data_IF_620225356856
#
_entry.id   IF_620225356856
#
_cell.length_a   1.000
_cell.length_b   1.000
_cell.length_c   1.000
_cell.angle_alpha   90.00
_cell.angle_beta   90.00
_cell.angle_gamma   90.00
#
_symmetry.space_group_name_H-M   'P 1'
#
loop_
_entity.id
_entity.type
_entity.pdbx_description
1 polymer ?
#
# COMPACT_ATOMS: atom_id res chain seq x y z
N UNK A 1 -1.53 -42.18 66.45
CA UNK A 1 -0.50 -41.35 65.89
C UNK A 1 -0.11 -41.53 64.20
N UNK A 2 -1.05 -41.16 63.73
CA UNK A 2 -0.68 -41.39 62.05
C UNK A 2 -1.53 -39.72 61.05
N UNK A 3 -1.12 -39.35 60.60
CA UNK A 3 -2.12 -38.47 59.71
C UNK A 3 -2.00 -37.38 59.71
N UNK A 4 -1.79 -36.38 58.92
CA UNK A 4 -1.88 -34.79 58.66
C UNK A 4 -0.56 -34.12 58.05
N UNK A 5 0.08 -34.15 57.20
CA UNK A 5 1.00 -33.58 56.26
C UNK A 5 1.23 -33.91 54.81
N UNK A 6 0.17 -34.30 54.15
CA UNK A 6 0.16 -34.49 52.99
C UNK A 6 -0.39 -33.77 51.92
N UNK A 7 -0.88 -32.37 52.43
CA UNK A 7 -2.11 -31.76 51.66
C UNK A 7 -1.49 -30.38 51.02
N UNK A 8 -0.69 -30.04 52.02
CA UNK A 8 0.07 -28.51 51.64
C UNK A 8 0.71 -28.50 50.40
N UNK A 9 1.63 -29.51 50.04
CA UNK A 9 2.15 -29.67 49.02
C UNK A 9 1.77 -29.57 47.36
N UNK A 10 0.56 -29.99 47.48
CA UNK A 10 -0.11 -29.69 45.93
C UNK A 10 -0.35 -28.59 45.65
N UNK A 11 -0.88 -27.47 46.58
CA UNK A 11 -1.54 -26.11 46.03
C UNK A 11 -0.44 -25.37 45.25
N UNK A 12 0.68 -25.40 46.45
CA UNK A 12 1.87 -24.65 46.06
C UNK A 12 2.24 -24.66 44.17
N UNK A 13 2.47 -26.31 44.15
CA UNK A 13 2.92 -26.16 42.49
C UNK A 13 1.74 -25.79 41.09
N UNK A 14 0.69 -25.78 41.43
CA UNK A 14 -0.56 -25.28 40.35
C UNK A 14 -0.06 -23.85 40.32
N UNK A 15 0.11 -23.32 41.08
CA UNK A 15 0.55 -21.23 41.04
C UNK A 15 1.40 -21.32 40.04
N UNK A 16 2.46 -22.55 40.64
CA UNK A 16 3.74 -22.01 39.77
C UNK A 16 3.85 -22.09 38.00
N UNK A 17 2.89 -23.26 38.09
CA UNK A 17 2.99 -24.04 36.45
C UNK A 17 1.78 -22.53 35.74
N UNK A 18 0.96 -22.11 36.29
CA UNK A 18 -0.05 -20.72 35.74
C UNK A 18 0.88 -19.95 35.50
N UNK A 19 1.75 -19.37 36.60
CA UNK A 19 2.70 -18.10 36.54
C UNK A 19 4.05 -18.38 35.14
N UNK A 20 4.09 -19.67 35.38
CA UNK A 20 5.37 -19.83 33.99
C UNK A 20 4.53 -19.51 32.85
N UNK A 21 3.72 -20.18 32.70
CA UNK A 21 2.70 -20.38 31.29
C UNK A 21 2.47 -18.24 30.84
N UNK A 22 1.78 -17.91 31.69
CA UNK A 22 1.98 -16.39 31.08
C UNK A 22 2.57 -15.86 30.79
N UNK A 23 4.22 -15.77 31.23
CA UNK A 23 5.51 -15.00 31.01
C UNK A 23 5.82 -15.84 30.10
N UNK A 24 5.82 -16.83 29.53
CA UNK A 24 5.68 -17.86 28.10
C UNK A 24 4.80 -17.15 27.35
N UNK A 25 3.84 -16.81 27.18
CA UNK A 25 3.02 -15.98 26.20
C UNK A 25 2.78 -14.30 26.06
N UNK A 26 4.17 -13.64 26.97
CA UNK A 26 4.51 -12.56 26.70
C UNK A 26 5.59 -12.33 25.88
N UNK A 27 6.53 -13.46 25.95
CA UNK A 27 7.68 -13.54 25.17
C UNK A 27 7.44 -13.92 24.01
N UNK A 28 6.39 -14.97 23.33
CA UNK A 28 5.80 -14.93 21.60
C UNK A 28 5.57 -13.76 21.20
N UNK A 29 4.91 -12.56 21.69
CA UNK A 29 4.63 -11.38 20.73
C UNK A 29 5.75 -10.78 20.05
N UNK A 30 6.20 -10.93 18.77
CA UNK A 30 6.72 -9.46 18.41
C UNK A 30 7.88 -10.28 17.26
N UNK A 31 8.08 -11.54 16.70
CA UNK A 31 8.48 -11.81 15.19
C UNK A 31 7.51 -11.97 14.44
N UNK A 32 7.25 -10.71 13.97
CA UNK A 32 6.97 -10.12 12.91
C UNK A 32 7.67 -11.21 11.77
N UNK A 33 6.89 -11.64 10.70
CA UNK A 33 7.82 -12.45 9.57
C UNK A 33 8.98 -11.88 8.81
N UNK A 34 9.87 -12.56 9.13
CA UNK A 34 11.36 -11.98 8.74
C UNK A 34 11.51 -12.33 7.32
N UNK A 35 10.16 -13.18 7.25
CA UNK A 35 10.30 -13.90 5.68
C UNK A 35 10.39 -13.26 4.57
N UNK A 36 9.07 -12.35 4.64
CA UNK A 36 8.86 -11.44 3.60
C UNK A 36 9.75 -10.05 3.49
N UNK A 37 11.10 -10.13 4.64
CA UNK A 37 11.57 -8.98 4.34
C UNK A 37 11.94 -8.08 3.57
N UNK A 38 11.46 -7.14 3.06
CA UNK A 38 11.67 -5.45 2.35
C UNK A 38 12.67 -5.39 3.22
N UNK A 39 13.36 -4.18 2.41
CA UNK A 39 14.43 -3.77 2.71
C UNK A 39 13.46 -2.29 2.98
N UNK A 40 12.98 -2.12 4.58
CA UNK A 40 13.25 -0.62 5.13
C UNK A 40 14.03 0.11 4.90
N UNK A 41 14.12 1.54 4.13
CA UNK A 41 15.31 2.53 4.38
C UNK A 41 14.73 3.41 5.73
N UNK A 42 13.99 3.79 6.13
CA UNK A 42 13.65 3.77 7.41
C UNK A 42 13.19 2.97 8.65
N UNK A 43 13.87 2.64 9.96
CA UNK A 43 13.53 1.58 10.62
C UNK A 43 12.19 1.55 11.73
N UNK A 44 11.44 2.27 11.56
CA UNK A 44 10.01 2.87 12.37
C UNK A 44 9.49 4.22 12.22
N UNK A 45 9.98 4.86 11.39
CA UNK A 45 9.42 6.57 11.04
C UNK A 45 9.60 6.74 9.80
N UNK A 46 8.30 6.57 9.07
CA UNK A 46 8.25 7.35 7.57
C UNK A 46 7.91 8.79 7.30
N UNK A 47 8.49 10.16 7.23
CA UNK A 47 8.32 11.62 7.51
C UNK A 47 8.05 11.48 6.15
N UNK A 48 6.81 11.29 5.92
CA UNK A 48 5.90 11.61 4.46
C UNK A 48 6.56 12.85 3.51
N UNK A 49 7.12 14.02 4.50
CA UNK A 49 7.54 15.28 4.08
C UNK A 49 8.62 15.01 3.77
N UNK A 50 10.07 14.06 3.71
CA UNK A 50 10.97 14.14 3.31
C UNK A 50 11.29 13.09 2.09
N UNK A 51 9.90 12.56 1.64
CA UNK A 51 10.22 11.39 0.39
C UNK A 51 10.60 12.32 -1.18
N UNK A 52 10.17 13.06 -0.83
CA UNK A 52 10.79 14.43 -2.22
C UNK A 52 11.98 15.00 -2.32
N UNK A 53 12.92 14.32 -1.03
CA UNK A 53 14.31 14.76 -0.90
C UNK A 53 15.36 14.65 -2.37
N UNK A 54 15.78 15.21 -2.82
CA UNK A 54 16.88 14.77 -3.97
C UNK A 54 17.79 14.42 -3.17
N UNK A 55 18.25 12.93 -3.46
CA UNK A 55 19.51 12.21 -3.05
C UNK A 55 20.61 12.45 -4.31
N UNK A 56 20.84 12.20 -5.06
CA UNK A 56 21.95 12.93 -6.01
C UNK A 56 21.07 13.94 -7.10
N UNK A 57 22.31 14.40 -8.20
CA UNK A 57 22.02 15.45 -9.37
C UNK A 57 21.14 14.84 -10.67
N UNK A 58 20.97 13.36 -10.59
CA UNK A 58 19.99 12.81 -11.48
C UNK A 58 18.84 13.01 -11.41
N UNK A 59 18.18 13.29 -10.23
CA UNK A 59 16.88 13.27 -9.70
C UNK A 59 16.29 12.45 -8.95
N UNK A 60 16.85 11.67 -8.26
CA UNK A 60 16.14 10.19 -7.40
C UNK A 60 16.10 10.97 -6.18
N UNK A 61 14.60 10.59 -5.75
CA UNK A 61 14.09 10.95 -4.61
C UNK A 61 14.39 10.17 -3.37
N UNK A 62 14.16 10.21 -2.40
CA UNK A 62 13.73 9.36 -1.54
C UNK A 62 13.05 8.34 -1.53
N UNK A 63 11.65 8.97 -2.25
CA UNK A 63 10.93 7.83 -2.51
C UNK A 63 11.03 6.88 -3.54
N UNK A 64 11.90 7.77 -4.02
CA UNK A 64 12.25 6.66 -5.78
C UNK A 64 12.78 4.86 -4.95
N UNK A 65 13.86 6.17 -4.24
CA UNK A 65 14.84 4.71 -3.66
C UNK A 65 14.26 3.94 -2.61
N UNK A 66 13.53 4.42 -2.07
CA UNK A 66 12.16 3.81 -0.96
C UNK A 66 11.55 2.50 -1.62
N UNK A 67 10.77 3.13 -2.54
CA UNK A 67 10.21 2.03 -3.76
C UNK A 67 11.00 1.00 -4.08
N UNK A 68 12.42 1.32 -4.63
CA UNK A 68 13.06 0.78 -5.42
C UNK A 68 13.75 -0.55 -4.27
N UNK A 69 13.91 -0.50 -3.10
CA UNK A 69 14.23 -0.82 -2.01
C UNK A 69 13.06 -1.72 -1.20
N UNK A 70 11.66 -1.34 -1.69
CA UNK A 70 10.88 -2.23 -1.08
C UNK A 70 10.67 -3.32 -2.40
N UNK A 71 11.20 -3.31 -3.42
CA UNK A 71 11.08 -4.32 -4.93
C UNK A 71 11.15 -5.66 -4.21
N UNK A 72 10.46 -6.25 -4.75
CA UNK A 72 11.18 -8.12 -4.04
C UNK A 72 11.94 -8.71 -5.38
N UNK A 73 11.56 -8.09 -6.27
CA UNK A 73 12.51 -8.67 -7.05
C UNK A 73 14.39 -8.16 -7.56
N UNK A 74 14.27 -6.87 -6.31
CA UNK A 74 15.96 -6.39 -6.42
C UNK A 74 16.77 -7.32 -4.90
N UNK A 75 18.07 -7.18 -5.08
CA UNK A 75 18.94 -7.84 -4.40
C UNK A 75 18.90 -7.28 -2.59
N UNK A 76 17.59 -6.33 -2.96
CA UNK A 76 17.67 -5.40 -1.75
C UNK A 76 16.49 -6.48 -0.54
N UNK A 77 17.07 -7.24 -0.12
CA UNK A 77 16.24 -7.82 1.36
C UNK A 77 16.69 -7.31 2.88
N UNK A 78 15.63 -7.57 3.24
CA UNK A 78 16.17 -7.10 5.19
C UNK A 78 17.29 -7.73 5.72
N UNK A 79 18.24 -7.14 6.21
CA UNK A 79 18.99 -7.68 6.92
C UNK A 79 20.46 -8.14 5.58
N UNK A 80 20.50 -7.63 4.95
CA UNK A 80 21.08 -8.20 3.40
C UNK A 80 22.51 -7.35 3.56
N UNK A 81 23.45 -7.46 3.18
CA UNK A 81 25.28 -6.27 2.69
C UNK A 81 24.29 -5.40 1.83
N UNK A 82 23.39 -5.43 1.01
CA UNK A 82 23.02 -4.53 -0.05
C UNK A 82 22.14 -3.37 0.42
N UNK A 83 21.39 -3.70 1.38
CA UNK A 83 20.16 -3.09 2.17
C UNK A 83 20.48 -2.59 3.21
N UNK A 84 22.11 -2.92 4.09
CA UNK A 84 22.31 -2.29 4.84
C UNK A 84 23.86 -1.02 4.86
N UNK A 85 23.93 -1.31 2.93
CA UNK A 85 24.58 -0.53 2.45
C UNK A 85 23.84 0.94 1.85
N UNK A 86 22.77 0.46 1.52
CA UNK A 86 21.62 1.54 0.79
C UNK A 86 21.10 2.10 2.40
N UNK A 87 21.27 1.67 3.44
CA UNK A 87 20.20 2.36 4.58
C UNK A 87 21.31 2.69 5.26
N UNK A 88 23.11 2.69 5.25
CA UNK A 88 24.03 3.34 5.93
C UNK A 88 24.26 4.74 4.80
N UNK A 89 23.83 4.89 3.73
CA UNK A 89 24.25 5.79 2.86
C UNK A 89 23.40 6.97 2.84
N UNK A 90 22.14 6.66 2.91
CA UNK A 90 20.86 6.90 2.65
C UNK A 90 19.75 7.42 3.92
N UNK A 91 20.09 6.83 4.78
CA UNK A 91 19.13 6.58 5.96
C UNK A 91 19.72 8.32 6.48
N UNK A 92 20.65 8.91 6.49
CA UNK A 92 20.84 10.26 7.16
C UNK A 92 19.72 11.24 6.35
N UNK A 93 20.08 11.10 5.09
CA UNK A 93 19.26 12.49 4.53
C UNK A 93 17.84 12.16 4.18
N UNK A 94 17.45 11.10 4.13
CA UNK A 94 15.91 10.23 4.04
C UNK A 94 15.18 10.08 5.12
N UNK A 95 15.72 10.02 6.60
CA UNK A 95 15.36 9.59 7.92
C UNK A 95 15.33 10.22 9.30
N UNK A 96 16.37 11.36 9.24
CA UNK A 96 17.19 11.58 10.32
C UNK A 96 16.49 13.45 10.25
N UNK A 97 15.33 13.88 10.60
CA UNK A 97 14.57 14.98 10.69
C UNK A 97 15.50 15.84 11.12
N UNK A 98 16.67 15.89 11.60
CA UNK A 98 17.55 16.92 11.70
C UNK A 98 18.51 17.36 10.88
N UNK A 99 19.18 16.87 10.37
CA UNK A 99 19.61 16.78 9.00
C UNK A 99 18.92 17.54 7.86
N UNK A 100 19.65 18.64 7.28
CA UNK A 100 18.87 19.41 6.42
C UNK A 100 20.21 19.64 5.31
N UNK A 101 18.95 18.89 3.93
CA UNK A 101 20.00 18.63 2.82
C UNK A 101 20.61 19.69 1.99
N UNK A 102 21.57 19.35 1.87
CA UNK A 102 21.98 20.64 0.70
C UNK A 102 21.47 21.31 -0.30
N UNK A 103 20.80 21.94 -1.07
CA UNK A 103 19.59 22.12 -2.47
C UNK A 103 20.92 21.23 -3.55
N UNK A 104 20.83 20.46 -3.99
CA UNK A 104 21.66 19.84 -5.50
C UNK A 104 20.53 20.42 -6.91
N UNK A 105 21.54 21.46 -7.47
CA UNK A 105 20.80 22.02 -8.13
C UNK A 105 21.06 20.87 -9.13
N UNK A 106 19.33 20.55 -9.84
CA UNK A 106 19.07 19.36 -10.57
C UNK A 106 19.28 20.20 -12.29
N UNK A 107 20.33 19.16 -12.70
CA UNK A 107 20.42 19.29 -14.19
C UNK A 107 18.93 19.58 -14.84
N UNK A 108 18.79 20.39 -15.98
CA UNK A 108 17.57 20.55 -16.43
C UNK A 108 17.28 19.10 -17.34
N UNK A 109 16.50 18.06 -16.84
CA UNK A 109 16.11 17.20 -17.62
C UNK A 109 15.69 17.35 -18.31
N UNK A 110 16.88 17.18 -19.74
CA UNK A 110 15.84 17.55 -21.03
C UNK A 110 14.80 16.66 -21.38
N UNK A 111 13.65 17.64 -21.00
CA UNK A 111 12.13 16.64 -21.30
C UNK A 111 12.15 16.00 -22.05
N UNK A 112 12.56 14.44 -22.01
CA UNK A 112 12.07 13.97 -22.93
C UNK A 112 10.85 14.54 -24.19
N UNK A 113 10.74 14.56 -25.26
CA UNK A 113 10.10 14.80 -26.11
C UNK A 113 8.92 13.53 -26.72
N UNK A 114 7.63 13.52 -25.29
CA UNK A 114 7.28 12.63 -24.87
C UNK A 114 7.36 11.70 -24.19
N UNK A 115 7.81 11.12 -22.98
CA UNK A 115 8.15 10.17 -21.94
C UNK A 115 7.38 9.02 -22.81
N UNK A 116 6.12 8.76 -23.57
CA UNK A 116 5.62 7.69 -23.56
C UNK A 116 6.02 7.54 -25.33
N UNK A 117 6.58 6.40 -25.25
CA UNK A 117 6.93 5.40 -26.79
C UNK A 117 5.49 5.21 -27.30
N UNK A 118 5.25 4.71 -28.50
CA UNK A 118 4.17 4.29 -29.34
C UNK A 118 3.94 3.19 -28.88
N UNK A 119 3.00 2.50 -28.06
CA UNK A 119 2.68 1.01 -27.94
C UNK A 119 2.13 0.57 -28.29
N UNK A 120 1.73 -1.06 -28.28
CA UNK A 120 1.07 -2.04 -29.42
C UNK A 120 -0.25 -2.05 -29.37
N UNK A 121 -1.18 -1.08 -29.35
CA UNK A 121 -2.36 -1.14 -29.48
C UNK A 121 -2.86 0.32 -30.04
N UNK A 122 -4.02 0.09 -30.44
CA UNK A 122 -4.78 1.57 -31.33
C UNK A 122 -5.32 2.53 -29.96
N UNK A 123 -4.76 3.85 -30.16
CA UNK A 123 -4.82 5.05 -29.50
C UNK A 123 -6.31 4.64 -28.88
N UNK A 124 -6.48 4.91 -28.06
CA UNK A 124 -7.78 5.12 -26.98
C UNK A 124 -7.97 6.52 -26.58
N UNK A 125 -9.30 6.93 -27.07
CA UNK A 125 -9.69 8.41 -26.49
C UNK A 125 -10.33 8.19 -24.90
N UNK A 126 -10.28 8.45 -23.78
CA UNK A 126 -10.43 8.30 -22.69
C UNK A 126 -11.48 9.10 -22.15
N UNK A 127 -11.73 10.64 -23.16
CA UNK A 127 -13.02 11.36 -23.35
C UNK A 127 -13.16 11.29 -23.83
N UNK A 128 -14.56 11.11 -24.50
CA UNK A 128 -15.40 11.00 -25.92
C UNK A 128 -15.00 12.43 -26.66
N UNK A 129 -15.04 12.17 -27.74
CA UNK A 129 -14.21 12.41 -29.23
C UNK A 129 -13.06 12.92 -28.75
N UNK A 130 -11.98 12.52 -28.31
CA UNK A 130 -10.26 12.53 -27.93
C UNK A 130 -9.98 13.61 -26.75
N UNK A 131 -10.83 14.05 -26.42
CA UNK A 131 -10.70 15.58 -25.48
C UNK A 131 -10.22 15.83 -24.84
N UNK A 132 -9.12 16.48 -24.54
CA UNK A 132 -8.03 16.46 -23.26
C UNK A 132 -8.99 16.66 -22.37
N UNK A 133 -8.60 16.20 -20.78
CA UNK A 133 -9.65 16.33 -20.04
C UNK A 133 -9.64 17.91 -19.19
N UNK A 134 -10.77 18.21 -18.71
CA UNK A 134 -10.99 19.41 -17.69
C UNK A 134 -10.38 19.52 -16.40
N UNK A 135 -9.63 18.37 -15.58
CA UNK A 135 -9.05 18.46 -15.07
C UNK A 135 -7.71 17.47 -14.96
N UNK A 136 -6.66 18.04 -15.50
CA UNK A 136 -5.58 17.23 -15.96
C UNK A 136 -4.82 16.70 -14.61
N UNK A 137 -5.14 17.24 -13.25
CA UNK A 137 -4.09 16.90 -12.38
C UNK A 137 -4.80 16.24 -10.69
N UNK A 138 -6.03 15.62 -11.34
CA UNK A 138 -6.89 15.01 -10.58
C UNK A 138 -5.91 13.04 -10.84
N UNK A 139 -6.02 12.71 -9.22
CA UNK A 139 -5.58 11.61 -9.03
C UNK A 139 -6.22 10.17 -9.99
N UNK A 140 -5.81 9.31 -10.18
CA UNK A 140 -6.53 8.24 -10.74
C UNK A 140 -6.01 7.06 -10.16
N UNK A 141 -6.42 6.04 -9.56
CA UNK A 141 -6.49 4.86 -9.51
C UNK A 141 -6.51 3.60 -10.17
N UNK A 142 -5.71 3.63 -11.63
CA UNK A 142 -5.62 2.31 -12.48
C UNK A 142 -5.43 1.03 -11.92
N UNK A 143 -6.02 0.28 -11.33
CA UNK A 143 -5.53 -1.16 -11.00
C UNK A 143 -4.65 -1.64 -11.44
N UNK A 144 -3.23 -2.55 -11.34
CA UNK A 144 -2.68 -2.98 -12.15
C UNK A 144 -1.48 -1.68 -13.25
N UNK A 145 -1.88 -1.08 -12.88
CA UNK A 145 -0.82 0.20 -13.62
C UNK A 145 0.27 0.50 -12.80
N UNK A 146 1.57 0.65 -13.22
CA UNK A 146 3.15 1.31 -12.76
C UNK A 146 2.66 2.54 -12.61
N UNK A 147 2.52 3.39 -13.31
CA UNK A 147 2.40 4.42 -13.57
C UNK A 147 1.37 5.22 -14.60
N UNK A 148 0.33 6.11 -13.86
CA UNK A 148 0.18 6.99 -14.10
C UNK A 148 -1.06 7.94 -13.10
N UNK A 149 -0.19 8.71 -12.46
CA UNK A 149 -0.88 9.00 -11.00
C UNK A 149 -1.88 10.04 -11.77
N UNK A 150 -2.02 10.59 -12.57
CA UNK A 150 -2.99 11.99 -12.85
C UNK A 150 -3.74 11.63 -14.40
N UNK A 151 -4.78 12.36 -14.74
CA UNK A 151 -5.51 12.37 -15.15
C UNK A 151 -5.19 12.73 -16.57
N UNK A 152 -3.78 13.38 -16.63
CA UNK A 152 -3.14 14.00 -17.85
C UNK A 152 -2.24 12.91 -18.31
N UNK A 153 -1.64 11.86 -17.30
CA UNK A 153 -0.49 11.01 -17.58
C UNK A 153 -1.11 10.06 -18.35
N UNK A 154 -2.45 9.80 -17.81
CA UNK A 154 -3.01 8.27 -18.46
C UNK A 154 -3.71 8.82 -19.53
N UNK A 155 -4.09 10.00 -19.98
CA UNK A 155 -4.72 10.47 -20.96
C UNK A 155 -3.29 10.28 -22.36
N UNK A 156 -2.29 10.87 -22.10
CA UNK A 156 -1.31 10.84 -23.03
C UNK A 156 -0.44 9.07 -23.23
N UNK A 157 -1.15 8.40 -22.30
CA UNK A 157 -0.53 6.87 -21.97
C UNK A 157 -1.53 6.22 -23.06
N UNK A 158 -3.33 6.44 -22.70
CA UNK A 158 -3.86 5.69 -23.46
C UNK A 158 -3.48 6.50 -25.09
N UNK A 159 -3.52 7.72 -25.50
CA UNK A 159 -3.12 8.09 -26.65
C UNK A 159 -1.83 7.95 -27.19
N UNK A 160 -0.86 6.73 -26.70
CA UNK A 160 0.40 6.14 -26.89
C UNK A 160 -0.18 5.12 -27.38
N UNK A 161 -1.17 4.24 -27.13
CA UNK A 161 -1.43 2.63 -27.86
C UNK A 161 -0.68 1.80 -26.75
N UNK A 162 -0.83 2.31 -25.32
CA UNK A 162 -0.45 1.63 -24.12
C UNK A 162 -1.56 1.00 -23.62
N UNK A 163 -3.10 1.09 -23.81
CA UNK A 163 -3.98 0.73 -23.33
C UNK A 163 -4.33 -0.35 -23.92
N UNK A 164 -4.58 -1.30 -23.61
CA UNK A 164 -5.36 -3.07 -24.53
C UNK A 164 -6.92 -2.33 -25.13
N UNK A 165 -6.92 -2.69 -26.03
CA UNK A 165 -8.74 -2.67 -26.95
C UNK A 165 -9.82 -2.32 -26.46
N UNK A 166 -9.65 -3.58 -25.24
CA UNK A 166 -10.49 -4.51 -24.30
C UNK A 166 -10.80 -3.27 -23.31
N UNK A 167 -9.97 -3.12 -22.71
CA UNK A 167 -10.25 -2.26 -21.36
C UNK A 167 -10.38 -0.34 -21.62
N UNK A 168 -10.03 -0.29 -23.11
CA UNK A 168 -10.31 1.21 -23.32
C UNK A 168 -11.62 1.54 -23.29
N UNK A 169 -12.53 0.82 -23.21
CA UNK A 169 -14.48 0.93 -22.72
C UNK A 169 -14.36 1.35 -21.73
N UNK A 170 -14.16 0.50 -20.34
CA UNK A 170 -14.38 0.21 -19.30
C UNK A 170 -13.55 1.48 -18.68
N UNK A 171 -12.24 1.40 -19.03
CA UNK A 171 -11.89 3.12 -19.23
C UNK A 171 -12.54 4.44 -18.87
N UNK A 172 -12.84 4.73 -20.22
CA UNK A 172 -13.71 5.34 -20.65
C UNK A 172 -15.15 6.30 -19.69
N UNK A 173 -15.27 4.73 -19.39
CA UNK A 173 -16.58 4.89 -17.84
C UNK A 173 -15.86 5.69 -16.66
N UNK A 174 -14.38 5.17 -16.15
CA UNK A 174 -13.97 5.75 -15.39
C UNK A 174 -13.36 6.78 -15.05
N UNK A 175 -13.32 7.16 -16.71
CA UNK A 175 -11.92 8.28 -16.49
C UNK A 175 -13.01 9.80 -16.69
N UNK A 176 -14.42 9.54 -17.61
CA UNK A 176 -15.24 10.46 -17.80
C UNK A 176 -15.45 11.83 -16.43
N UNK A 177 -16.12 11.32 -15.46
CA UNK A 177 -16.21 11.45 -14.28
C UNK A 177 -14.65 12.25 -13.39
N UNK A 178 -14.22 11.57 -12.99
CA UNK A 178 -13.20 12.14 -11.86
C UNK A 178 -12.02 13.27 -12.70
N UNK A 179 -11.87 13.16 -14.05
CA UNK A 179 -11.31 13.96 -15.02
C UNK A 179 -12.04 14.64 -15.80
N UNK A 180 -13.29 14.75 -15.65
CA UNK A 180 -13.77 16.31 -16.34
C UNK A 180 -13.90 15.90 -17.70
N UNK A 181 -14.28 15.00 -17.95
CA UNK A 181 -14.48 15.07 -19.25
C UNK A 181 -15.78 15.15 -20.25
N UNK A 182 -16.18 16.90 -20.45
CA UNK A 182 -17.83 17.38 -20.31
C UNK A 182 -18.14 16.93 -21.58
N UNK A 183 -18.74 16.25 -21.69
CA UNK A 183 -19.74 15.98 -23.30
C UNK A 183 -20.02 17.42 -23.67
N UNK A 184 -19.22 18.13 -24.34
CA UNK A 184 -20.04 19.18 -24.91
C UNK A 184 -20.26 20.92 -24.04
N UNK A 185 -19.03 21.16 -23.67
CA UNK A 185 -18.84 22.87 -23.93
C UNK A 185 -17.78 23.26 -24.70
N UNK A 186 -17.51 24.02 -25.31
CA UNK A 186 -16.07 24.60 -26.33
C UNK A 186 -15.56 25.55 -25.21
N UNK A 187 -14.61 25.25 -25.33
CA UNK A 187 -13.38 26.60 -25.01
C UNK A 187 -12.57 26.34 -23.84
N UNK A 188 -10.86 26.60 -23.79
CA UNK A 188 -10.16 26.49 -22.71
C UNK A 188 -10.18 28.22 -22.47
N UNK A 189 -8.99 28.68 -21.10
CA UNK A 189 -9.00 28.69 -19.83
C UNK A 189 -9.43 29.78 -19.30
N UNK A 190 -10.31 30.12 -18.41
CA UNK A 190 -10.30 31.38 -18.09
C UNK A 190 -10.59 31.03 -16.57
N UNK A 191 -9.68 31.50 -15.62
CA UNK A 191 -9.59 31.20 -14.08
C UNK A 191 -11.56 32.01 -13.48
N UNK A 192 -11.68 30.60 -12.77
CA UNK A 192 -12.74 30.87 -12.64
C UNK A 192 -12.80 29.66 -10.66
N UNK A 193 -12.40 30.60 -9.89
CA UNK A 193 -12.41 30.23 -8.86
C UNK A 193 -13.97 29.96 -8.35
N UNK A 194 -14.51 28.68 -8.17
CA UNK A 194 -16.29 28.39 -8.10
C UNK A 194 -16.06 27.31 -7.00
N UNK A 195 -16.34 27.44 -6.34
CA UNK A 195 -16.53 26.56 -4.91
C UNK A 195 -17.93 26.20 -5.00
N UNK A 196 -18.36 24.48 -4.45
CA UNK A 196 -19.67 24.24 -4.37
C UNK A 196 -20.31 23.40 -5.59
N UNK A 197 -20.01 21.54 -5.57
CA UNK A 197 -21.10 20.80 -5.89
C UNK A 197 -19.83 19.14 -5.51
N UNK A 198 -18.86 19.30 -4.36
CA UNK A 198 -18.56 17.51 -4.60
C UNK A 198 -19.36 16.78 -3.35
N UNK A 199 -19.76 17.11 -3.00
CA UNK A 199 -21.01 16.25 -2.06
C UNK A 199 -21.88 15.09 -2.10
N UNK A 200 -21.77 14.70 -4.08
CA UNK A 200 -22.95 13.49 -4.10
C UNK A 200 -22.24 12.33 -4.64
N UNK A 201 -20.91 12.94 -5.41
CA UNK A 201 -19.37 11.53 -5.70
C UNK A 201 -19.48 11.02 -4.63
N UNK A 202 -18.70 11.46 -3.44
CA UNK A 202 -18.19 11.16 -2.01
C UNK A 202 -19.25 9.91 -1.25
N UNK A 203 -20.72 10.55 -0.98
CA UNK A 203 -21.56 9.51 -0.72
C UNK A 203 -21.43 7.91 -1.70
N UNK A 204 -21.69 8.07 -2.91
CA UNK A 204 -21.62 6.87 -3.55
C UNK A 204 -20.51 5.80 -3.35
N UNK A 205 -19.23 6.65 -3.44
CA UNK A 205 -18.16 5.54 -3.24
C UNK A 205 -18.29 5.15 -1.53
N UNK A 206 -18.23 6.18 -0.70
CA UNK A 206 -18.69 5.66 0.53
C UNK A 206 -19.57 4.43 0.88
N UNK A 207 -20.80 4.71 0.03
CA UNK A 207 -21.49 3.64 0.41
C UNK A 207 -21.47 2.16 -0.47
N UNK A 208 -20.74 2.65 -1.18
CA UNK A 208 -19.81 1.45 -2.10
C UNK A 208 -18.61 0.22 -1.12
N UNK A 209 -18.05 1.19 -0.46
CA UNK A 209 -16.75 0.76 0.26
C UNK A 209 -16.97 -0.04 1.35
N UNK A 210 -18.41 1.01 2.22
CA UNK A 210 -19.21 0.53 3.29
C UNK A 210 -19.87 -0.80 3.57
N UNK A 211 -19.92 -1.21 2.15
CA UNK A 211 -21.06 -2.54 1.73
C UNK A 211 -20.01 -3.41 1.70
N UNK A 212 -18.86 -3.52 1.26
CA UNK A 212 -17.57 -4.17 0.18
C UNK A 212 -17.37 -4.46 1.93
N UNK A 213 -16.35 -3.17 2.59
CA UNK A 213 -15.96 -3.57 4.11
C UNK A 213 -17.20 -4.30 5.43
N UNK A 214 -18.28 -4.23 5.02
CA UNK A 214 -19.33 -5.05 6.12
C UNK A 214 -19.28 -6.82 5.80
N UNK A 215 -18.90 -6.99 4.04
CA UNK A 215 -19.11 -8.45 3.56
C UNK A 215 -17.77 -8.84 3.65
N UNK A 216 -16.72 -8.36 3.94
CA UNK A 216 -15.24 -8.33 4.09
C UNK A 216 -15.25 -8.78 5.60
N UNK A 217 -15.23 -8.02 6.70
CA UNK A 217 -15.61 -7.96 8.14
C UNK A 217 -16.54 -9.39 8.63
N UNK A 218 -17.58 -9.78 7.91
CA UNK A 218 -18.44 -10.83 8.36
C UNK A 218 -17.61 -12.36 7.56
N UNK A 219 -16.83 -11.78 6.23
CA UNK A 219 -16.23 -13.36 5.94
C UNK A 219 -14.78 -13.47 7.11
N UNK A 220 -14.34 -12.64 7.87
CA UNK A 220 -12.98 -12.38 8.54
C UNK A 220 -13.81 -12.90 9.93
N UNK A 221 -14.76 -12.81 10.58
CA UNK A 221 -15.14 -13.33 12.15
C UNK A 221 -15.77 -14.61 11.85
N UNK A 222 -16.31 -15.12 11.17
CA UNK A 222 -16.81 -16.21 11.00
C UNK A 222 -16.05 -17.89 10.79
N UNK A 223 -14.55 -17.44 10.03
CA UNK A 223 -13.39 -18.55 10.43
C UNK A 223 -13.00 -18.19 12.26
N UNK A 224 -12.44 -18.00 12.54
CA UNK A 224 -12.20 -17.98 14.08
C UNK A 224 -13.13 -18.29 14.83
N UNK A 225 -13.90 -17.79 15.04
CA UNK A 225 -15.60 -17.92 15.75
C UNK A 225 -15.64 -19.82 15.84
N UNK A 226 -15.78 -20.05 14.41
CA UNK A 226 -16.28 -21.91 14.44
C UNK A 226 -15.34 -22.85 14.79
N UNK A 227 -13.82 -22.56 14.66
CA UNK A 227 -12.53 -22.99 15.63
C UNK A 227 -12.30 -22.69 16.91
N UNK A 228 -13.01 -21.45 17.47
CA UNK A 228 -12.87 -21.53 19.00
C UNK A 228 -14.34 -22.28 19.11
N UNK A 229 -15.27 -22.40 18.55
CA UNK A 229 -16.42 -23.17 19.39
C UNK A 229 -15.68 -24.47 19.11
N UNK A 230 -14.92 -25.05 18.47
CA UNK A 230 -14.41 -25.99 18.33
C UNK A 230 -14.05 -26.77 19.12
N UNK A 231 -12.86 -25.53 20.04
CA UNK A 231 -11.96 -26.01 20.81
C UNK A 231 -12.74 -26.05 22.14
N UNK A 232 -13.84 -25.41 22.24
CA UNK A 232 -14.52 -25.41 23.57
C UNK A 232 -15.25 -27.17 23.99
N UNK A 233 -15.70 -27.62 22.72
CA UNK A 233 -16.41 -28.71 22.46
C UNK A 233 -15.99 -29.87 22.59
N UNK A 234 -14.68 -30.11 22.33
CA UNK A 234 -13.84 -31.31 22.23
C UNK A 234 -12.23 -30.80 21.78
N UNK A 235 -11.42 -30.71 22.76
CA UNK A 235 -10.06 -30.85 22.92
C UNK A 235 -9.25 -31.56 22.53
N UNK A 236 -9.83 -32.71 22.50
CA UNK A 236 -9.28 -33.92 21.95
C UNK A 236 -9.10 -34.19 20.32
N UNK A 237 -10.46 -33.50 20.35
CA UNK A 237 -10.34 -33.44 18.43
C UNK A 237 -9.32 -32.57 17.18
N UNK A 238 -9.12 -31.59 18.32
CA UNK A 238 -8.25 -30.39 17.76
C UNK A 238 -7.12 -30.93 16.85
N UNK A 239 -6.65 -31.70 17.32
CA UNK A 239 -5.24 -32.21 16.71
C UNK A 239 -5.10 -32.66 15.26
N UNK A 240 -6.33 -33.08 15.07
CA UNK A 240 -6.21 -34.02 13.35
C UNK A 240 -6.52 -33.01 12.19
N UNK A 241 -7.28 -31.92 12.44
CA UNK A 241 -7.48 -30.71 11.43
C UNK A 241 -6.76 -29.69 11.00
N UNK A 242 -5.16 -29.62 12.04
CA UNK A 242 -4.45 -28.59 12.06
C UNK A 242 -3.01 -29.15 11.51
N UNK A 243 -3.39 -30.52 10.86
CA UNK A 243 -2.39 -31.00 9.63
C UNK A 243 -3.03 -31.47 8.45
N UNK A 244 -4.08 -30.65 8.30
CA UNK A 244 -4.69 -31.17 6.40
C UNK A 244 -4.56 -29.89 5.68
N UNK A 245 -4.30 -28.74 6.24
CA UNK A 245 -4.24 -27.04 5.46
C UNK A 245 -2.90 -26.80 5.49
N UNK A 246 -1.92 -27.30 5.25
CA UNK A 246 -0.66 -26.62 4.97
C UNK A 246 -0.07 -27.28 3.16
#
# INVERSE_FOLDING_TARGET
MTERHGVKFVITQKRFILLSAVILMFFTIGRSDENIGLCCLCQAYNPAHRMDFFIDDRGTTCRKLALEMADPTNDSKQGNAVCRALQSQHRRTCCDPTYNPVEIPQKPVLGDKNPYSTGKYNSCDLCSNGKYPGNPNTLVAVRNHPDPDTCKDLYWYALAGRIENTWCNPMRNYYEQPCGCVSGSTSPPGGGSGGGANDSVSRRFLQKFASWLARFLLSWLDIPMRLFLALLHNPEQAFYLAHYEL
#
